data_IF_672403936440
#
_entry.id   IF_672403936440
#
_cell.length_a   1.000
_cell.length_b   1.000
_cell.length_c   1.000
_cell.angle_alpha   90.00
_cell.angle_beta   90.00
_cell.angle_gamma   90.00
#
_symmetry.space_group_name_H-M   'P 1'
#
loop_
_entity.id
_entity.type
_entity.pdbx_description
1 polymer ?
#
# COMPACT_ATOMS: atom_id res chain seq x y z
N UNK A 1 0.81 -7.34 22.23
CA UNK A 1 1.21 -6.75 21.06
C UNK A 1 2.86 -6.61 21.64
N UNK A 2 2.89 -5.86 22.29
CA UNK A 2 4.62 -4.71 22.64
C UNK A 2 5.30 -6.19 22.87
N UNK A 3 5.20 -7.29 23.94
CA UNK A 3 6.30 -8.09 24.49
C UNK A 3 6.62 -9.04 22.82
N UNK A 4 5.47 -9.13 21.76
CA UNK A 4 5.28 -9.87 20.90
C UNK A 4 6.36 -9.10 19.81
N UNK A 5 6.43 -8.10 19.72
CA UNK A 5 6.96 -7.10 18.49
C UNK A 5 8.73 -6.88 19.13
N UNK A 6 8.87 -7.11 20.49
CA UNK A 6 9.63 -6.78 21.09
C UNK A 6 11.04 -8.21 20.88
N UNK A 7 10.24 -9.24 21.30
CA UNK A 7 10.45 -10.96 20.80
C UNK A 7 11.33 -10.94 19.31
N UNK A 8 10.76 -10.04 18.25
CA UNK A 8 10.75 -10.21 16.96
C UNK A 8 11.97 -9.00 16.57
N UNK A 9 12.12 -8.04 17.69
CA UNK A 9 13.10 -6.83 17.19
C UNK A 9 12.05 -5.79 16.52
N UNK A 10 10.98 -6.05 16.62
CA UNK A 10 9.87 -4.90 15.72
C UNK A 10 9.63 -3.93 16.10
N UNK A 11 9.31 -2.86 15.19
CA UNK A 11 8.84 -1.54 15.21
C UNK A 11 8.20 -1.14 14.18
N UNK A 12 6.64 -1.10 14.16
CA UNK A 12 5.89 -0.23 13.31
C UNK A 12 5.72 1.39 13.51
N UNK A 13 6.66 2.09 11.90
CA UNK A 13 6.20 3.23 12.39
C UNK A 13 5.28 3.62 11.20
N UNK A 14 4.09 3.88 12.02
CA UNK A 14 2.48 4.25 12.10
C UNK A 14 2.34 5.69 10.87
N UNK A 15 1.96 5.53 9.83
CA UNK A 15 2.05 6.85 9.16
C UNK A 15 0.54 7.32 8.39
N UNK A 16 0.90 8.36 7.96
CA UNK A 16 -0.33 9.02 7.66
C UNK A 16 -1.04 8.10 6.34
N UNK A 17 -2.11 8.29 5.66
CA UNK A 17 -2.70 7.87 4.82
C UNK A 17 -1.82 7.91 3.49
N UNK A 18 -1.05 9.48 3.11
CA UNK A 18 -0.06 9.44 1.95
C UNK A 18 0.75 7.86 1.49
N UNK A 19 1.33 7.46 2.96
CA UNK A 19 2.51 6.42 2.82
C UNK A 19 1.70 5.41 3.56
N UNK A 20 2.37 4.18 3.17
CA UNK A 20 2.11 2.80 4.09
C UNK A 20 2.97 3.33 5.03
N UNK A 21 2.47 2.18 5.60
CA UNK A 21 3.57 1.68 7.42
C UNK A 21 4.68 1.24 7.05
N UNK A 22 6.12 1.34 7.75
CA UNK A 22 6.71 0.61 7.48
C UNK A 22 7.31 0.17 8.66
N UNK A 23 7.65 -1.28 8.80
CA UNK A 23 7.86 -2.01 9.63
C UNK A 23 9.34 -2.77 9.88
N UNK A 24 9.99 -1.69 10.28
CA UNK A 24 11.46 -1.93 11.04
C UNK A 24 11.65 -2.92 11.64
N UNK A 25 12.87 -4.22 11.29
CA UNK A 25 12.60 -5.09 12.37
C UNK A 25 14.10 -5.27 12.71
N UNK A 26 15.06 -5.62 13.46
CA UNK A 26 16.21 -5.33 14.04
C UNK A 26 16.71 -6.30 14.82
N UNK A 27 17.72 -6.92 14.56
CA UNK A 27 18.86 -8.32 14.84
C UNK A 27 20.22 -8.18 15.08
N UNK A 28 20.90 -8.06 16.27
CA UNK A 28 22.36 -7.79 16.15
C UNK A 28 23.02 -6.26 15.63
N UNK A 29 23.61 -6.75 14.92
CA UNK A 29 24.24 -5.31 14.29
C UNK A 29 23.16 -5.24 12.75
N UNK A 30 22.13 -5.75 12.43
CA UNK A 30 21.56 -5.87 11.36
C UNK A 30 19.95 -5.53 11.44
N UNK A 31 19.32 -4.94 10.30
CA UNK A 31 17.89 -4.48 10.06
C UNK A 31 17.62 -5.02 9.19
N UNK A 32 16.19 -5.04 9.22
CA UNK A 32 15.47 -4.65 7.86
C UNK A 32 13.96 -4.24 7.80
N UNK A 33 13.74 -3.43 6.57
CA UNK A 33 12.20 -2.86 6.55
C UNK A 33 11.38 -3.53 5.43
N UNK A 34 9.88 -3.19 6.07
CA UNK A 34 9.21 -3.97 5.25
C UNK A 34 8.13 -2.74 4.36
N UNK A 35 8.00 -2.32 3.65
CA UNK A 35 7.41 -1.08 2.99
C UNK A 35 8.06 -0.04 2.91
N UNK A 36 8.22 1.23 2.37
CA UNK A 36 8.96 2.44 2.59
C UNK A 36 7.89 3.67 2.14
N UNK A 37 7.09 3.77 2.40
CA UNK A 37 6.28 4.85 2.33
C UNK A 37 6.24 5.44 0.37
N UNK A 38 5.62 7.03 0.63
CA UNK A 38 5.61 7.48 -0.70
C UNK A 38 6.90 8.45 -1.14
N UNK A 39 7.29 8.57 -2.31
CA UNK A 39 8.37 9.10 -2.78
C UNK A 39 8.44 10.56 -2.07
N UNK A 40 7.40 11.32 -1.88
CA UNK A 40 7.59 13.12 -1.08
C UNK A 40 7.87 12.69 0.50
N UNK A 41 7.94 11.45 1.15
CA UNK A 41 8.02 11.32 2.57
C UNK A 41 9.42 10.53 2.40
N UNK A 42 9.96 10.24 1.05
CA UNK A 42 11.55 9.94 1.05
C UNK A 42 12.03 10.07 2.44
N UNK A 43 12.54 11.03 2.42
CA UNK A 43 13.42 11.77 3.69
C UNK A 43 13.38 11.59 4.64
N UNK A 44 12.02 11.30 5.28
CA UNK A 44 11.28 11.08 6.61
C UNK A 44 11.42 9.51 6.68
N UNK A 45 10.63 8.63 5.92
CA UNK A 45 11.40 7.38 5.73
C UNK A 45 12.68 7.13 6.51
N UNK A 46 13.42 7.81 5.17
CA UNK A 46 15.23 7.52 6.45
C UNK A 46 15.22 7.83 7.09
N UNK A 47 14.71 8.63 7.57
CA UNK A 47 15.11 9.67 9.13
C UNK A 47 14.30 8.52 9.94
N UNK A 48 12.90 7.98 9.62
CA UNK A 48 12.71 7.22 10.91
C UNK A 48 13.32 5.84 11.33
N UNK A 49 13.86 5.12 9.71
CA UNK A 49 14.21 3.88 9.73
C UNK A 49 15.99 3.98 10.36
N UNK A 50 16.71 4.90 10.17
CA UNK A 50 17.86 5.23 10.67
C UNK A 50 17.75 5.19 12.50
N UNK A 51 16.21 6.32 12.43
CA UNK A 51 16.39 6.05 14.26
C UNK A 51 16.42 4.96 15.08
N UNK A 52 15.43 3.95 14.38
CA UNK A 52 15.05 2.44 14.78
C UNK A 52 16.33 1.47 14.65
N UNK A 53 17.28 2.08 13.30
CA UNK A 53 17.98 1.42 13.43
C UNK A 53 19.28 1.65 14.46
N UNK A 54 19.30 2.73 14.72
CA UNK A 54 20.83 3.38 15.44
C UNK A 54 21.77 3.20 14.70
N UNK A 55 23.03 2.40 15.00
CA UNK A 55 24.35 2.09 14.53
C UNK A 55 23.78 0.92 13.65
N UNK A 56 23.64 0.22 13.72
CA UNK A 56 22.67 -0.94 12.88
C UNK A 56 22.98 -0.58 11.15
N UNK A 57 23.12 -1.87 10.88
CA UNK A 57 23.60 -1.48 9.23
C UNK A 57 21.78 -1.93 8.56
N UNK A 58 21.29 -1.00 7.57
CA UNK A 58 20.25 -1.80 6.98
C UNK A 58 20.62 -2.93 6.10
N UNK A 59 20.21 -3.69 6.27
CA UNK A 59 20.78 -5.31 5.43
C UNK A 59 19.55 -5.89 4.04
N UNK A 60 17.82 -5.13 4.44
CA UNK A 60 17.40 -5.59 3.44
C UNK A 60 16.17 -4.59 3.44
N UNK A 61 15.56 -4.71 2.06
CA UNK A 61 14.36 -3.76 2.12
C UNK A 61 13.28 -4.48 1.29
N UNK A 62 12.04 -4.75 1.80
CA UNK A 62 11.24 -5.68 1.49
C UNK A 62 9.68 -5.09 0.95
N UNK A 63 8.98 -5.42 -0.26
CA UNK A 63 7.83 -4.80 -0.23
C UNK A 63 6.95 -5.97 -0.21
N UNK A 64 5.71 -5.52 0.19
CA UNK A 64 4.54 -6.70 0.57
C UNK A 64 3.92 -6.32 -1.19
N UNK A 65 4.00 -5.13 -2.09
CA UNK A 65 3.39 -4.79 -3.21
C UNK A 65 3.92 -3.72 -3.57
N UNK A 66 3.99 -3.29 -5.11
CA UNK A 66 4.69 -2.31 -5.93
C UNK A 66 3.50 -0.41 -5.69
N UNK A 67 2.88 -0.36 -5.39
CA UNK A 67 2.36 0.43 -5.30
C UNK A 67 3.11 1.98 -4.55
N UNK A 68 2.92 3.35 -5.52
CA UNK A 68 3.59 4.09 -4.38
C UNK A 68 4.13 4.44 -3.40
N UNK A 69 3.18 4.12 -2.65
CA UNK A 69 3.16 4.61 -1.34
C UNK A 69 3.61 3.21 -0.20
N UNK A 70 4.08 2.34 -1.13
CA UNK A 70 4.70 1.32 -0.63
C UNK A 70 6.24 0.94 -0.87
N UNK A 71 6.83 1.34 -1.88
CA UNK A 71 7.87 1.68 -2.43
C UNK A 71 8.53 2.97 -2.45
N UNK A 72 7.88 4.11 -2.72
CA UNK A 72 8.05 5.21 -2.72
C UNK A 72 9.28 5.77 -2.00
N UNK A 73 9.99 5.41 -1.17
CA UNK A 73 11.16 5.90 -0.11
C UNK A 73 12.17 4.56 -0.46
N UNK A 74 12.01 3.63 -1.63
CA UNK A 74 13.05 2.31 -1.44
C UNK A 74 14.19 3.04 -2.48
N UNK A 75 14.14 3.64 -3.19
CA UNK A 75 15.85 4.75 -3.80
C UNK A 75 16.21 5.25 -2.97
N UNK A 76 15.79 6.03 -2.14
CA UNK A 76 16.08 7.11 -0.93
C UNK A 76 16.83 6.11 0.16
N UNK A 77 16.54 4.97 0.03
CA UNK A 77 16.76 3.86 1.13
C UNK A 77 18.20 3.17 0.89
N UNK A 78 18.48 2.84 -0.48
CA UNK A 78 19.10 2.27 -1.48
C UNK A 78 20.19 3.35 -1.73
N UNK A 79 19.89 4.46 -1.65
CA UNK A 79 20.91 5.09 -2.01
C UNK A 79 21.70 5.47 -0.39
N UNK A 80 20.75 5.36 0.56
CA UNK A 80 21.54 5.52 2.15
C UNK A 80 22.39 4.49 2.92
N UNK A 81 21.55 3.50 2.19
CA UNK A 81 22.34 2.36 3.11
C UNK A 81 23.17 1.42 1.76
N UNK A 82 24.36 1.64 1.99
CA UNK A 82 25.24 0.98 1.10
C UNK A 82 25.06 -0.70 1.84
N UNK A 83 25.00 -1.30 0.18
CA UNK A 83 24.73 -2.81 0.68
C UNK A 83 23.52 -3.67 0.51
N UNK A 84 22.77 -2.68 1.35
CA UNK A 84 21.44 -2.96 1.60
C UNK A 84 20.97 -3.97 -0.01
N UNK A 85 19.84 -4.74 0.19
CA UNK A 85 18.82 -5.79 -0.47
C UNK A 85 17.77 -5.09 -0.83
N UNK A 86 17.34 -4.71 -2.00
CA UNK A 86 15.61 -4.71 -2.29
C UNK A 86 14.94 -6.47 -2.44
N UNK A 87 14.15 -6.92 -2.23
CA UNK A 87 13.11 -7.75 -2.43
C UNK A 87 11.79 -7.63 -2.46
N UNK A 88 11.41 -7.69 -3.78
CA UNK A 88 9.97 -7.86 -4.26
C UNK A 88 9.08 -8.42 -4.44
N UNK A 89 8.31 -8.44 -4.61
CA UNK A 89 6.80 -9.90 -5.27
C UNK A 89 7.20 -9.83 -6.34
N UNK A 90 7.36 -11.01 -6.96
CA UNK A 90 7.79 -11.68 -9.25
C UNK A 90 7.15 -11.02 -10.01
N UNK A 91 5.69 -11.09 -9.44
CA UNK A 91 4.95 -10.52 -10.71
C UNK A 91 5.26 -9.43 -11.35
N UNK A 92 5.99 -8.26 -11.14
CA UNK A 92 5.83 -6.90 -11.52
C UNK A 92 7.45 -6.82 -11.75
N UNK A 93 8.74 -7.84 -11.20
CA UNK A 93 9.95 -8.12 -12.06
C UNK A 93 10.70 -7.47 -13.09
N UNK A 94 9.94 -7.56 -14.21
CA UNK A 94 10.36 -7.26 -15.43
C UNK A 94 10.29 -5.44 -15.95
N UNK A 95 8.74 -5.03 -15.07
CA UNK A 95 8.23 -4.11 -15.38
C UNK A 95 9.74 -2.94 -13.81
N UNK A 96 9.58 -3.35 -13.27
CA UNK A 96 11.07 -2.58 -12.27
C UNK A 96 12.38 -2.72 -12.66
N UNK A 97 13.18 -3.76 -13.95
CA UNK A 97 13.79 -4.05 -14.30
C UNK A 97 14.17 -3.02 -15.44
N UNK A 98 12.99 -2.41 -16.21
CA UNK A 98 13.16 -2.16 -17.15
C UNK A 98 12.20 -0.32 -17.45
N UNK A 99 12.41 -0.44 -15.38
CA UNK A 99 11.47 0.90 -15.05
C UNK A 99 10.47 1.48 -15.66
N UNK A 100 9.39 0.17 -16.45
CA UNK A 100 8.47 0.80 -16.91
C UNK A 100 7.11 1.53 -16.36
N UNK A 101 7.28 2.49 -15.77
CA UNK A 101 6.23 3.32 -15.05
C UNK A 101 4.83 3.09 -15.46
N UNK A 102 4.44 2.33 -16.69
CA UNK A 102 2.96 2.33 -17.45
C UNK A 102 2.65 0.98 -16.31
N UNK A 103 3.20 -0.39 -16.74
CA UNK A 103 3.28 -1.48 -15.72
C UNK A 103 3.35 -1.29 -14.69
N UNK A 104 4.38 -0.65 -13.75
CA UNK A 104 4.14 -0.17 -12.31
C UNK A 104 2.92 0.53 -12.09
N UNK A 105 1.85 1.13 -13.14
CA UNK A 105 1.30 1.85 -12.94
C UNK A 105 0.95 3.58 -12.00
N UNK A 106 2.25 3.74 -11.89
CA UNK A 106 2.68 5.22 -11.54
C UNK A 106 2.26 6.13 -12.67
N UNK A 107 2.16 6.13 -13.37
CA UNK A 107 2.37 6.95 -14.39
C UNK A 107 0.58 6.84 -15.15
N UNK A 108 0.11 5.70 -15.52
CA UNK A 108 -1.60 5.41 -15.02
C UNK A 108 -2.18 6.02 -14.33
N UNK A 109 -1.63 6.53 -13.18
CA UNK A 109 -2.46 6.67 -11.78
C UNK A 109 -2.45 8.04 -11.38
N UNK A 110 -1.29 8.51 -12.07
CA UNK A 110 -0.18 9.96 -11.53
C UNK A 110 0.13 10.73 -10.57
N UNK A 111 0.69 8.80 -9.74
CA UNK A 111 1.84 8.73 -8.45
C UNK A 111 2.97 8.45 -8.87
N UNK A 112 3.66 9.35 -7.78
CA UNK A 112 5.43 9.24 -8.33
C UNK A 112 5.97 8.35 -7.69
N UNK A 113 7.19 7.48 -8.18
CA UNK A 113 7.97 6.88 -7.76
C UNK A 113 9.31 7.03 -8.06
N UNK A 114 10.27 6.91 -6.98
CA UNK A 114 11.89 7.19 -7.78
C UNK A 114 12.06 5.82 -8.33
N UNK A 115 13.04 5.28 -9.29
CA UNK A 115 13.33 4.41 -9.74
C UNK A 115 14.30 3.73 -8.50
N UNK A 116 14.56 2.79 -9.04
CA UNK A 116 15.23 1.83 -7.69
C UNK A 116 15.74 0.59 -8.35
N UNK A 117 16.57 -0.85 -7.89
CA UNK A 117 16.43 -1.97 -8.09
C UNK A 117 16.31 -3.06 -7.47
N UNK A 118 16.00 -4.24 -7.40
CA UNK A 118 16.06 -5.40 -6.47
C UNK A 118 17.10 -6.15 -6.74
N UNK A 119 17.31 -7.06 -5.81
CA UNK A 119 18.31 -7.96 -5.66
C UNK A 119 17.13 -9.96 -5.57
N UNK A 120 16.21 -9.62 -5.00
CA UNK A 120 15.34 -10.81 -4.94
C UNK A 120 14.05 -10.73 -4.90
N UNK A 121 13.28 -12.06 -5.28
CA UNK A 121 12.09 -12.01 -5.35
C UNK A 121 11.55 -12.49 -4.15
N UNK A 122 10.44 -12.20 -3.49
CA UNK A 122 9.56 -12.57 -2.39
C UNK A 122 8.81 -13.89 -3.13
N UNK A 123 9.01 -15.04 -3.40
CA UNK A 123 8.37 -15.97 -3.58
C UNK A 123 7.40 -16.64 -2.90
N UNK A 124 5.85 -16.85 -3.38
CA UNK A 124 5.04 -17.05 -2.89
C UNK A 124 5.05 -18.73 -2.45
N UNK A 125 5.06 -19.41 -0.81
CA UNK A 125 5.27 -20.28 -0.42
C UNK A 125 6.90 -20.72 -0.06
N UNK A 126 7.52 -19.60 -0.03
CA UNK A 126 8.98 -19.56 0.20
C UNK A 126 8.93 -18.99 1.89
N UNK A 127 9.70 -19.06 2.32
CA UNK A 127 10.57 -18.44 3.47
C UNK A 127 11.46 -17.30 3.04
N UNK A 128 11.22 -16.49 4.09
CA UNK A 128 12.44 -15.49 4.39
C UNK A 128 12.91 -15.03 5.99
N UNK A 129 13.62 -14.79 5.60
CA UNK A 129 14.26 -14.51 7.59
C UNK A 129 14.21 -12.90 7.56
N UNK A 130 13.89 -12.36 8.68
CA UNK A 130 14.02 -11.20 9.39
C UNK A 130 13.84 -11.20 10.41
N UNK A 131 15.18 -10.34 11.06
CA UNK A 131 15.71 -10.32 12.11
C UNK A 131 15.86 -11.87 12.98
N UNK A 132 15.61 -12.24 13.96
CA UNK A 132 15.39 -13.50 14.83
C UNK A 132 15.01 -14.71 14.04
N UNK A 133 13.66 -14.29 12.89
CA UNK A 133 12.39 -14.73 12.91
C UNK A 133 12.52 -15.58 11.33
N UNK A 134 12.00 -16.84 11.34
CA UNK A 134 11.43 -16.52 9.96
C UNK A 134 9.96 -16.55 9.45
N UNK A 135 9.89 -16.22 8.18
CA UNK A 135 8.51 -15.40 8.04
C UNK A 135 8.20 -16.09 6.17
N UNK A 136 6.89 -16.46 6.51
CA UNK A 136 6.38 -17.59 5.41
C UNK A 136 5.83 -16.23 4.57
N UNK A 137 6.01 -16.55 3.20
CA UNK A 137 5.55 -15.57 1.70
C UNK A 137 4.85 -16.12 1.89
N UNK A 138 3.23 -15.31 1.55
CA UNK A 138 1.84 -15.97 1.07
C UNK A 138 1.50 -15.08 -0.19
N UNK A 139 0.83 -15.69 -1.22
CA UNK A 139 0.52 -14.41 -2.22
C UNK A 139 -0.98 -13.89 -1.76
N UNK A 140 -1.01 -12.98 -1.96
CA UNK A 140 -2.43 -12.22 -1.60
C UNK A 140 -3.08 -11.24 -3.09
N UNK A 141 -3.58 -12.14 -3.80
CA UNK A 141 -4.15 -11.23 -5.42
C UNK A 141 -5.54 -10.57 -5.04
N UNK A 142 -5.67 -9.52 -5.20
CA UNK A 142 -7.02 -8.39 -5.13
C UNK A 142 -7.02 -7.21 -5.13
N UNK A 143 -5.94 -6.58 -4.17
CA UNK A 143 -5.65 -5.14 -4.26
C UNK A 143 -4.66 -4.77 -4.96
N UNK A 144 -3.70 -5.64 -5.35
CA UNK A 144 -2.91 -5.74 -6.37
C UNK A 144 -2.44 -7.43 -6.54
N UNK A 145 -2.62 -7.63 -7.85
CA UNK A 145 -2.43 -8.90 -8.12
C UNK A 145 -1.40 -9.96 -7.59
N UNK A 146 -0.56 -8.89 -7.71
CA UNK A 146 1.06 -9.47 -7.20
C UNK A 146 1.58 -9.36 -5.89
N UNK A 147 0.64 -8.83 -4.90
CA UNK A 147 0.48 -8.66 -3.17
C UNK A 147 0.69 -9.75 -2.55
N UNK A 148 2.04 -9.36 -1.76
CA UNK A 148 2.49 -10.92 -1.16
C UNK A 148 2.06 -10.45 0.57
N UNK A 149 1.75 -11.68 1.30
CA UNK A 149 1.64 -11.49 3.02
C UNK A 149 2.80 -12.08 3.34
N UNK A 150 3.15 -11.30 4.53
CA UNK A 150 4.34 -11.36 5.03
C UNK A 150 3.76 -12.43 7.06
N UNK A 151 4.04 -13.73 6.66
CA UNK A 151 3.56 -14.38 7.80
C UNK A 151 4.49 -14.67 9.03
N UNK A 152 4.38 -14.27 10.45
CA UNK A 152 5.54 -15.14 11.40
C UNK A 152 4.65 -16.19 11.88
N UNK A 153 5.22 -17.44 11.87
CA UNK A 153 4.09 -18.50 12.10
C UNK A 153 4.05 -18.77 13.69
N UNK A 154 5.44 -18.47 14.49
CA UNK A 154 5.34 -18.82 15.79
C UNK A 154 4.79 -17.33 17.00
N UNK A 155 4.83 -16.48 16.37
CA UNK A 155 4.19 -15.57 17.05
C UNK A 155 2.61 -14.84 16.34
N UNK A 156 2.44 -15.51 15.40
CA UNK A 156 1.38 -15.60 14.88
C UNK A 156 1.46 -14.22 14.08
N UNK A 157 1.97 -13.15 13.97
CA UNK A 157 2.05 -11.74 13.44
C UNK A 157 2.07 -12.17 11.88
N UNK A 158 0.88 -11.08 11.03
CA UNK A 158 0.79 -10.77 10.03
C UNK A 158 1.36 -9.52 9.11
N UNK A 159 2.34 -9.28 8.25
CA UNK A 159 2.08 -8.14 7.44
C UNK A 159 1.48 -8.44 6.62
N UNK A 160 0.28 -7.62 6.19
CA UNK A 160 -0.75 -7.38 5.61
C UNK A 160 -0.64 -7.08 4.50
N UNK A 161 0.32 -5.82 4.37
CA UNK A 161 -0.02 -4.86 3.19
C UNK A 161 -1.49 -4.19 3.19
N UNK A 162 -1.79 -4.03 1.97
CA UNK A 162 -3.19 -3.79 1.41
C UNK A 162 -4.22 -4.79 1.46
N UNK A 163 -4.29 -5.88 2.02
CA UNK A 163 -4.80 -6.88 1.80
C UNK A 163 -6.05 -7.17 3.50
N UNK A 164 -5.46 -6.91 4.30
CA UNK A 164 -6.65 -6.43 5.01
C UNK A 164 -5.94 -5.24 5.96
N UNK A 165 -7.10 -4.59 6.67
CA UNK A 165 -6.56 -3.11 7.07
C UNK A 165 -7.63 -3.37 8.61
N UNK A 166 -7.56 -2.53 9.56
CA UNK A 166 -8.76 -2.89 10.74
C UNK A 166 -9.99 -2.16 10.31
N UNK A 167 -10.42 -1.61 9.06
CA UNK A 167 -11.63 -1.61 8.75
C UNK A 167 -12.05 -1.57 7.26
N UNK A 168 -11.27 -2.81 6.76
CA UNK A 168 -11.77 -3.18 5.88
C UNK A 168 -10.29 -3.63 4.73
N UNK A 169 -10.53 -3.29 3.57
CA UNK A 169 -8.64 -3.51 2.39
C UNK A 169 -8.69 -2.34 1.85
N UNK A 170 -7.62 -2.19 0.83
CA UNK A 170 -7.57 -1.16 -0.21
C UNK A 170 -8.42 -1.28 -1.58
N UNK A 171 -7.69 -0.64 -1.84
CA UNK A 171 -9.33 -0.11 -3.36
C UNK A 171 -8.72 -1.46 -4.51
N UNK A 172 -9.65 -2.49 -5.09
CA UNK A 172 -9.30 -3.57 -5.86
C UNK A 172 -9.03 -3.07 -7.67
N UNK A 173 -7.48 -2.79 -7.63
CA UNK A 173 -7.56 -2.01 -8.55
C UNK A 173 -8.09 -2.68 -10.12
N UNK A 174 -7.57 -3.84 -9.69
CA UNK A 174 -7.77 -5.14 -11.05
C UNK A 174 -9.59 -4.84 -11.30
N UNK A 175 -9.92 -4.44 -10.48
CA UNK A 175 -11.64 -4.69 -10.87
C UNK A 175 -12.08 -3.53 -11.53
N UNK A 176 -11.30 -2.48 -11.21
CA UNK A 176 -11.39 -0.96 -12.87
C UNK A 176 -10.88 -1.38 -13.50
N UNK A 177 -10.24 -2.39 -14.14
CA UNK A 177 -9.63 -2.68 -14.98
C UNK A 177 -10.15 -3.59 -15.89
N UNK A 178 -11.54 -4.22 -15.10
CA UNK A 178 -12.61 -5.01 -15.70
C UNK A 178 -12.35 -6.55 -15.44
N UNK A 179 -11.48 -7.06 -14.13
CA UNK A 179 -10.91 -8.52 -14.02
C UNK A 179 -11.91 -8.75 -12.30
N UNK A 180 -11.96 -10.11 -12.53
CA UNK A 180 -12.85 -10.52 -12.11
C UNK A 180 -12.54 -10.93 -10.39
N UNK A 181 -11.88 -9.67 -9.88
CA UNK A 181 -10.93 -9.65 -9.05
C UNK A 181 -11.46 -9.56 -7.21
N UNK A 182 -12.57 -9.34 -7.07
CA UNK A 182 -13.15 -9.51 -5.83
C UNK A 182 -13.07 -10.94 -5.59
N UNK A 183 -13.59 -11.93 -6.39
CA UNK A 183 -13.27 -13.36 -6.03
C UNK A 183 -11.64 -13.67 -5.20
N UNK A 184 -10.62 -12.89 -5.63
CA UNK A 184 -9.34 -13.24 -5.18
C UNK A 184 -9.45 -12.26 -3.33
N UNK A 185 -9.78 -11.16 -3.46
CA UNK A 185 -10.06 -10.31 -1.96
C UNK A 185 -10.85 -11.70 -1.36
N UNK A 186 -11.42 -12.22 -1.57
CA UNK A 186 -12.01 -13.31 -1.01
C UNK A 186 -11.33 -14.48 -0.65
N UNK A 187 -10.50 -14.59 -1.75
CA UNK A 187 -9.50 -15.97 -0.76
C UNK A 187 -8.64 -15.56 -0.11
N UNK A 188 -8.25 -14.33 -0.47
CA UNK A 188 -6.68 -13.67 0.27
C UNK A 188 -7.50 -13.96 2.13
N UNK A 189 -9.02 -13.10 2.27
CA UNK A 189 -9.24 -13.05 3.34
C UNK A 189 -10.23 -14.89 4.30
N UNK A 190 -9.92 -15.24 3.54
CA UNK A 190 -10.39 -16.98 3.57
C UNK A 190 -8.68 -17.50 4.28
N UNK A 191 -8.08 -17.01 3.08
CA UNK A 191 -6.51 -17.47 3.55
C UNK A 191 -6.22 -16.86 5.01
N UNK A 192 -6.18 -15.73 5.14
CA UNK A 192 -5.97 -14.77 6.51
C UNK A 192 -6.34 -15.63 7.75
N UNK A 193 -8.04 -15.66 7.59
CA UNK A 193 -8.59 -16.42 8.62
C UNK A 193 -7.68 -17.83 8.65
N UNK A 194 -7.52 -18.66 7.77
CA UNK A 194 -6.46 -19.87 7.96
C UNK A 194 -5.83 -19.72 8.55
N UNK A 195 -4.66 -18.72 8.44
CA UNK A 195 -2.99 -18.59 8.90
C UNK A 195 -3.28 -18.17 10.58
N UNK A 196 -4.65 -17.69 10.73
CA UNK A 196 -5.28 -17.43 12.00
C UNK A 196 -4.28 -15.96 12.99
N UNK A 197 -3.62 -14.90 12.50
CA UNK A 197 -3.04 -14.08 12.97
C UNK A 197 -3.50 -13.96 14.85
N UNK A 198 -2.59 -13.48 15.26
CA UNK A 198 -3.03 -12.74 16.61
C UNK A 198 -2.68 -11.61 16.89
N UNK A 199 -2.17 -10.77 15.72
CA UNK A 199 -1.58 -9.33 15.58
C UNK A 199 -1.49 -9.46 13.68
N UNK A 200 -2.18 -8.20 13.36
CA UNK A 200 -1.75 -7.67 12.03
C UNK A 200 -1.58 -6.60 11.69
N UNK A 201 -0.15 -6.37 10.94
CA UNK A 201 0.35 -5.11 10.54
C UNK A 201 -0.22 -4.78 9.36
N UNK A 202 -1.01 -3.79 9.39
CA UNK A 202 -1.63 -3.55 7.69
C UNK A 202 -0.31 -2.45 7.15
N UNK A 203 -1.04 -2.22 5.96
CA UNK A 203 -0.17 -1.26 5.27
C UNK A 203 -0.49 0.43 5.23
N UNK A 204 -1.55 0.29 5.83
CA UNK A 204 -2.01 1.66 6.03
C UNK A 204 -2.87 1.88 7.69
N UNK A 205 -2.65 2.23 8.85
CA UNK A 205 -3.67 2.60 10.20
C UNK A 205 -2.72 1.74 10.76
N UNK A 206 -2.97 1.84 11.89
CA UNK A 206 -2.88 0.81 13.45
C UNK A 206 -2.96 -0.52 13.44
N UNK A 207 -1.48 -1.07 14.27
CA UNK A 207 -1.40 -2.77 14.62
C UNK A 207 -2.56 -3.31 15.03
N UNK A 208 -3.71 -3.62 14.52
CA UNK A 208 -4.68 -4.65 15.53
C UNK A 208 -4.31 -5.53 15.97
N UNK A 209 -5.38 -6.49 17.38
CA UNK A 209 -5.46 -7.45 17.53
C UNK A 209 -6.77 -8.61 17.35
N UNK A 210 -7.45 -7.56 17.05
CA UNK A 210 -8.90 -8.04 17.18
C UNK A 210 -9.30 -8.79 15.48
N UNK A 211 -8.59 -9.75 15.18
CA UNK A 211 -8.62 -10.14 13.91
C UNK A 211 -10.06 -10.08 13.54
N UNK A 212 -10.84 -11.63 14.09
CA UNK A 212 -12.41 -11.92 13.79
C UNK A 212 -12.98 -10.81 13.34
N UNK A 213 -13.34 -10.05 14.05
CA UNK A 213 -13.61 -8.46 13.95
C UNK A 213 -13.47 -7.60 12.62
N UNK A 214 -12.05 -7.68 12.25
CA UNK A 214 -11.49 -7.41 11.17
C UNK A 214 -11.68 -7.99 10.19
N UNK A 215 -11.64 -9.35 10.01
CA UNK A 215 -11.78 -10.03 8.72
C UNK A 215 -13.62 -9.81 8.41
N UNK A 216 -14.66 -9.42 9.82
CA UNK A 216 -15.77 -9.32 9.63
C UNK A 216 -16.61 -8.50 8.92
N UNK A 217 -15.79 -7.27 9.91
CA UNK A 217 -15.83 -6.07 8.82
C UNK A 217 -15.28 -6.07 6.82
N UNK A 218 -14.02 -6.18 6.69
CA UNK A 218 -13.24 -7.08 5.79
C UNK A 218 -14.45 -7.91 4.62
N UNK A 219 -15.01 -8.74 4.84
CA UNK A 219 -16.14 -9.56 4.45
C UNK A 219 -17.43 -8.39 3.99
N UNK A 220 -17.66 -7.64 4.84
CA UNK A 220 -19.38 -6.87 5.15
C UNK A 220 -18.86 -5.85 4.15
N UNK A 221 -17.35 -5.11 3.68
CA UNK A 221 -17.08 -4.22 2.73
C UNK A 221 -17.22 -5.10 1.77
N UNK A 222 -16.58 -6.34 1.26
CA UNK A 222 -16.51 -7.31 -0.12
C UNK A 222 -17.84 -7.22 -0.16
N UNK A 223 -19.14 -7.82 0.32
CA UNK A 223 -19.74 -8.18 -0.29
C UNK A 223 -21.43 -6.55 -0.44
N UNK A 224 -20.82 -5.31 0.17
CA UNK A 224 -21.23 -4.25 -0.04
C UNK A 224 -21.00 -3.88 -1.88
N UNK A 225 -19.63 -4.39 -2.07
CA UNK A 225 -18.65 -3.99 -3.42
C UNK A 225 -19.66 -4.86 -3.98
N UNK A 226 -19.58 -5.90 -4.22
CA UNK A 226 -20.06 -7.23 -4.69
C UNK A 226 -21.72 -6.89 -5.22
N UNK A 227 -22.47 -6.23 -4.43
CA UNK A 227 -23.66 -6.12 -4.53
C UNK A 227 -23.42 -4.58 -5.38
N UNK A 228 -22.80 -4.13 -4.87
CA UNK A 228 -23.04 -2.41 -5.78
C UNK A 228 -21.34 -2.29 -6.68
N UNK A 229 -20.92 -2.81 -7.38
CA UNK A 229 -19.47 -2.41 -8.39
C UNK A 229 -19.39 -1.11 -8.35
N UNK A 230 -20.28 -0.41 -9.16
CA UNK A 230 -20.33 1.02 -9.21
C UNK A 230 -19.86 2.08 -7.72
N UNK A 231 -20.03 1.41 -7.01
CA UNK A 231 -19.58 2.15 -5.56
C UNK A 231 -18.51 1.27 -5.30
N UNK A 232 -17.60 1.18 -5.80
CA UNK A 232 -15.86 0.72 -5.45
C UNK A 232 -15.55 1.61 -6.75
N UNK A 233 -16.12 1.25 -8.15
CA UNK A 233 -15.43 2.04 -9.12
C UNK A 233 -15.21 4.12 -8.73
N UNK A 234 -16.54 4.51 -8.18
CA UNK A 234 -16.93 5.63 -7.71
C UNK A 234 -15.85 5.85 -6.65
N UNK A 235 -15.70 4.65 -5.25
CA UNK A 235 -15.01 5.07 -4.06
C UNK A 235 -13.38 5.30 -4.52
N UNK A 236 -12.87 4.30 -5.76
CA UNK A 236 -11.47 4.09 -6.55
C UNK A 236 -11.27 5.64 -6.69
N UNK A 237 -12.11 6.12 -7.46
CA UNK A 237 -11.63 7.13 -8.43
C UNK A 237 -11.81 8.58 -7.50
N UNK A 238 -12.54 8.38 -6.52
CA UNK A 238 -12.61 9.65 -5.31
C UNK A 238 -11.08 9.59 -4.83
N UNK A 239 -10.63 8.25 -4.15
CA UNK A 239 -9.57 7.93 -3.79
C UNK A 239 -8.38 8.33 -4.25
N UNK A 240 -8.33 8.04 -5.98
CA UNK A 240 -7.21 8.58 -6.58
C UNK A 240 -6.72 10.49 -6.54
N UNK A 241 -7.99 11.33 -6.22
CA UNK A 241 -8.13 12.56 -6.17
C UNK A 241 -7.84 12.56 -4.98
N UNK A 242 -8.03 12.13 -3.67
CA UNK A 242 -7.70 12.42 -2.41
C UNK A 242 -6.27 12.17 -2.32
N UNK A 243 -5.85 11.26 -2.67
CA UNK A 243 -4.19 10.60 -2.78
C UNK A 243 -3.61 11.71 -3.55
N UNK A 244 -3.78 12.39 -4.79
CA UNK A 244 -3.09 13.38 -5.33
C UNK A 244 -2.87 14.39 -4.25
N UNK A 245 -4.54 15.11 -3.50
CA UNK A 245 -4.69 16.10 -2.69
C UNK A 245 -3.52 15.86 -1.25
N UNK A 246 -3.40 14.77 -0.88
CA UNK A 246 -2.81 14.12 0.14
C UNK A 246 -1.34 14.60 -0.07
N UNK A 247 -0.54 14.59 -1.52
CA UNK A 247 0.42 14.56 -1.94
C UNK A 247 0.51 16.05 -2.28
N UNK A 248 -0.09 16.85 -2.51
CA UNK A 248 -0.14 18.06 -2.72
C UNK A 248 -0.16 19.29 -1.55
N UNK A 249 -1.31 18.69 -0.49
CA UNK A 249 -1.56 19.34 0.68
C UNK A 249 -2.89 21.17 0.09
N UNK A 250 -2.18 21.69 -0.69
CA UNK A 250 -3.00 22.48 -1.68
C UNK A 250 -2.71 22.94 -2.53
N UNK A 251 -3.62 22.88 -3.69
CA UNK A 251 -3.40 23.35 -5.63
C UNK A 251 -4.33 24.14 -5.98
N UNK A 252 -3.97 24.70 -6.86
CA UNK A 252 -5.56 25.58 -7.60
C UNK A 252 -5.96 24.51 -8.52
N UNK A 253 -7.28 25.23 -8.44
CA UNK A 253 -8.22 24.11 -9.25
C UNK A 253 -7.98 23.55 -10.42
N UNK A 254 -7.58 24.56 -11.06
CA UNK A 254 -6.81 24.53 -12.79
C UNK A 254 -5.94 23.60 -12.57
N UNK A 255 -5.12 23.75 -11.73
CA UNK A 255 -3.70 22.55 -11.56
C UNK A 255 -4.47 21.27 -11.55
N UNK A 256 -5.49 21.16 -10.82
CA UNK A 256 -6.00 19.62 -10.52
C UNK A 256 -6.68 18.92 -11.54
N UNK A 257 -7.47 19.96 -12.43
CA UNK A 257 -8.15 19.49 -13.28
C UNK A 257 -7.28 19.87 -14.61
N UNK A 258 -5.85 19.90 -14.43
CA UNK A 258 -4.66 19.61 -15.46
C UNK A 258 -4.40 18.02 -15.55
N UNK A 259 -3.93 17.71 -14.36
CA UNK A 259 -3.79 16.67 -13.13
C UNK A 259 -4.35 15.67 -13.20
N UNK A 260 -5.76 16.03 -13.43
CA UNK A 260 -7.22 14.80 -13.75
C UNK A 260 -7.49 14.47 -15.12
N UNK A 261 -7.11 15.54 -15.90
CA UNK A 261 -7.03 14.93 -17.35
C UNK A 261 -5.72 14.64 -18.16
N UNK A 262 -4.50 14.53 -17.46
CA UNK A 262 -3.55 14.11 -18.03
C UNK A 262 -3.24 12.52 -17.52
N UNK A 263 -3.80 11.80 -16.29
CA UNK A 263 -3.92 10.62 -15.44
C UNK A 263 -4.76 9.94 -16.15
N UNK A 264 -4.20 8.46 -16.68
CA UNK A 264 -4.82 8.09 -17.79
C UNK A 264 -5.91 7.14 -17.30
N UNK A 265 -5.48 6.67 -16.06
CA UNK A 265 -6.68 6.14 -15.16
C UNK A 265 -7.85 6.45 -14.83
N UNK A 266 -7.94 7.48 -15.00
CA UNK A 266 -9.98 8.01 -14.74
C UNK A 266 -10.28 8.20 -15.88
N UNK A 267 -9.60 8.10 -17.24
CA UNK A 267 -10.42 7.75 -18.56
C UNK A 267 -10.48 6.02 -18.51
N UNK A 268 -9.37 5.39 -18.06
CA UNK A 268 -9.87 4.00 -18.19
C UNK A 268 -10.95 3.34 -17.68
N UNK A 269 -11.54 3.98 -16.25
CA UNK A 269 -12.51 3.69 -15.37
C UNK A 269 -13.65 3.99 -15.96
N UNK A 270 -13.52 5.61 -16.29
CA UNK A 270 -15.27 5.90 -17.30
C UNK A 270 -15.13 5.03 -18.74
N UNK A 271 -14.31 4.80 -19.23
CA UNK A 271 -14.05 3.37 -20.57
C UNK A 271 -15.32 2.23 -20.20
N UNK A 272 -14.66 1.48 -18.76
CA UNK A 272 -15.19 0.26 -18.46
C UNK A 272 -16.58 0.62 -17.52
N UNK A 273 -17.01 1.78 -17.14
CA UNK A 273 -17.94 2.97 -16.33
C UNK A 273 -18.87 3.91 -16.84
N UNK A 274 -19.12 3.74 -18.12
CA UNK A 274 -19.70 4.68 -18.47
C UNK A 274 -21.12 5.62 -18.04
N UNK A 275 -21.89 4.05 -17.09
CA UNK A 275 -23.28 4.53 -16.19
C UNK A 275 -22.70 5.57 -15.32
N UNK A 276 -21.12 5.92 -14.96
CA UNK A 276 -20.95 6.75 -13.44
C UNK A 276 -20.58 7.92 -14.04
N UNK A 277 -20.80 9.18 -13.31
CA UNK A 277 -20.20 10.59 -13.38
C UNK A 277 -18.55 10.23 -12.21
N UNK A 278 -17.60 10.25 -12.91
CA UNK A 278 -16.66 10.12 -12.46
C UNK A 278 -16.02 11.60 -12.62
N UNK A 279 -16.56 12.73 -13.26
CA UNK A 279 -15.98 13.87 -13.48
C UNK A 279 -15.21 14.31 -12.16
N UNK A 280 -14.37 15.27 -12.54
CA UNK A 280 -13.19 15.79 -11.61
C UNK A 280 -14.67 16.57 -10.33
N UNK A 281 -15.19 17.59 -11.25
CA UNK A 281 -16.32 18.12 -10.57
C UNK A 281 -17.40 17.43 -9.29
N UNK A 282 -17.88 16.51 -9.90
CA UNK A 282 -18.61 15.42 -9.32
C UNK A 282 -17.71 14.56 -7.90
N UNK A 283 -16.36 14.27 -8.43
CA UNK A 283 -15.59 14.03 -7.26
C UNK A 283 -15.32 14.97 -6.19
N UNK A 284 -14.71 16.05 -6.54
CA UNK A 284 -14.90 16.90 -5.64
C UNK A 284 -15.98 17.34 -4.51
N UNK A 285 -16.97 17.50 -4.87
CA UNK A 285 -18.23 17.84 -4.60
C UNK A 285 -18.75 16.25 -3.15
N UNK A 286 -17.97 15.19 -3.97
CA UNK A 286 -18.37 14.23 -2.86
C UNK A 286 -17.09 14.24 -1.73
N UNK A 287 -16.11 14.87 -2.13
CA UNK A 287 -14.73 14.84 -1.32
C UNK A 287 -15.18 16.04 -0.02
N UNK A 288 -15.60 17.10 -0.20
CA UNK A 288 -15.93 18.50 0.09
C UNK A 288 -17.50 17.33 1.09
N UNK A 289 -18.42 17.15 0.42
CA UNK A 289 -19.47 16.79 1.49
C UNK A 289 -19.12 15.79 2.36
N UNK A 290 -17.78 14.87 2.47
CA UNK A 290 -17.31 13.92 3.54
C UNK A 290 -16.24 14.75 3.82
N UNK A 291 -16.11 16.20 4.23
CA UNK A 291 -14.99 16.74 4.80
C UNK A 291 -13.97 16.34 4.43
N UNK A 292 -13.35 15.63 3.45
CA UNK A 292 -11.78 15.44 3.26
C UNK A 292 -11.59 16.25 2.00
N UNK A 293 -11.89 17.11 1.84
CA UNK A 293 -11.59 18.38 0.92
C UNK A 293 -12.60 19.86 1.40
N UNK A 294 -11.10 20.54 1.04
CA UNK A 294 -11.95 22.17 1.01
C UNK A 294 -11.59 22.87 -0.38
N UNK A 295 -12.52 23.43 -0.75
CA UNK A 295 -12.54 25.07 -1.36
C UNK A 295 -12.40 26.21 -1.27
N UNK A 296 -11.31 26.93 -1.41
CA UNK A 296 -11.27 28.32 -0.84
C UNK A 296 -11.23 28.70 -1.76
N UNK A 297 -11.74 29.71 -2.73
CA UNK A 297 -11.41 30.81 -3.95
C UNK A 297 -11.25 29.73 -4.69
N UNK A 298 -9.81 29.64 -5.17
CA UNK A 298 -9.36 29.29 -6.64
C UNK A 298 -8.07 28.17 -6.24
N UNK A 299 -8.49 27.89 -4.69
CA UNK A 299 -7.83 26.65 -4.12
C UNK A 299 -8.57 25.34 -3.84
N UNK A 300 -7.96 23.89 -4.15
CA UNK A 300 -8.24 22.96 -3.00
C UNK A 300 -7.73 22.73 -2.06
N UNK A 301 -8.14 21.84 -1.08
CA UNK A 301 -7.17 22.22 0.42
C UNK A 301 -7.50 20.37 1.01
N UNK A 302 -6.53 20.31 1.06
CA UNK A 302 -6.80 18.49 1.79
C UNK A 302 -7.12 18.95 3.08
N UNK A 303 -8.46 18.24 3.71
CA UNK A 303 -8.53 18.07 4.83
C UNK A 303 -8.51 16.60 5.52
#
# INVERSE_FOLDING_TARGET
MLTTFDSLGLTVLERGWLSSNSTVIVDGDAGWVVDSGYASHAPQTVELVQQVLGIRKLVGILNTHLHSDHCGGNAALSSRFAGVQTWIPPGQADAVRRWDVNALTYQPTGQQCDQFSFDGLLQPGDEVRLGPARWEVHAAPGHDPHAVLLFQRQHRVLISGDALWENGFGVVFPELEGLDAFHEVANTLDLIQSLAPTVVIPGHGRPFENVPAALDRAHKRLDQFLAAPHRHAEYAAKVLVKFHLLDRQRLRQTDLEEWYRSTPYFALVSQHRPDLDLTLPHLLDKLVSSSAAEIQGEWVIDR
#
